data_IF_850556010893
#
_entry.id   IF_850556010893
#
_cell.length_a   1.000
_cell.length_b   1.000
_cell.length_c   1.000
_cell.angle_alpha   90.00
_cell.angle_beta   90.00
_cell.angle_gamma   90.00
#
_symmetry.space_group_name_H-M   'P 1'
#
loop_
_entity.id
_entity.type
_entity.pdbx_description
1 polymer ?
#
# COMPACT_ATOMS: atom_id res chain seq x y z
N UNK A 1 -35.80 14.01 -10.94
CA UNK A 1 -36.04 12.60 -10.42
C UNK A 1 -36.06 11.53 -9.52
N UNK A 2 -35.46 12.47 -8.61
CA UNK A 2 -35.32 12.26 -6.73
C UNK A 2 -36.40 13.01 -5.52
N UNK A 3 -37.57 13.42 -6.50
CA UNK A 3 -38.20 14.26 -5.71
C UNK A 3 -39.44 13.56 -5.13
N UNK A 4 -39.72 11.93 -5.97
CA UNK A 4 -40.69 10.98 -5.49
C UNK A 4 -40.28 10.10 -4.36
N UNK A 5 -39.25 10.29 -4.35
CA UNK A 5 -38.59 9.46 -2.64
C UNK A 5 -38.53 10.37 -1.77
N UNK A 6 -38.94 11.51 -1.67
CA UNK A 6 -39.22 12.30 -0.27
C UNK A 6 -37.98 12.21 0.26
N UNK A 7 -37.20 12.37 -0.19
CA UNK A 7 -35.52 12.14 0.76
C UNK A 7 -34.99 13.37 0.25
N UNK A 8 -34.63 13.99 1.03
CA UNK A 8 -34.08 15.54 0.97
C UNK A 8 -32.55 15.92 0.24
N UNK A 9 -32.75 16.48 -0.80
CA UNK A 9 -31.05 16.89 -1.54
C UNK A 9 -30.10 17.80 -0.66
N UNK A 10 -29.01 17.15 0.03
CA UNK A 10 -28.28 18.32 0.64
C UNK A 10 -27.24 18.35 0.00
N UNK A 11 -26.72 18.14 -1.06
CA UNK A 11 -26.29 18.81 -2.39
C UNK A 11 -25.89 17.96 -3.45
N UNK A 12 -25.52 19.32 -4.61
CA UNK A 12 -25.45 18.52 -5.92
C UNK A 12 -23.99 18.73 -6.10
N UNK A 13 -23.17 18.02 -6.59
CA UNK A 13 -21.96 18.13 -7.00
C UNK A 13 -21.82 18.00 -8.52
N UNK A 14 -21.78 19.30 -9.06
CA UNK A 14 -21.40 18.99 -10.55
C UNK A 14 -20.41 18.58 -10.92
N UNK A 15 -20.22 17.52 -12.46
CA UNK A 15 -18.34 17.56 -12.49
C UNK A 15 -18.27 18.68 -12.96
N UNK A 16 -16.43 18.90 -12.71
CA UNK A 16 -15.73 19.82 -12.81
C UNK A 16 -14.51 19.40 -13.82
N UNK A 17 -14.28 19.77 -14.57
CA UNK A 17 -13.35 19.12 -15.61
C UNK A 17 -11.92 19.48 -14.97
N UNK A 18 -11.82 20.52 -14.53
CA UNK A 18 -10.35 21.44 -13.84
C UNK A 18 -9.88 20.76 -12.89
N UNK A 19 -10.75 19.52 -12.24
CA UNK A 19 -10.28 19.01 -11.02
C UNK A 19 -10.30 17.61 -11.29
N UNK A 20 -8.95 17.11 -11.97
CA UNK A 20 -8.58 15.57 -12.27
C UNK A 20 -7.50 15.41 -11.13
N UNK A 21 -7.54 13.95 -10.85
CA UNK A 21 -6.50 13.17 -10.08
C UNK A 21 -6.33 12.05 -11.12
N UNK A 22 -5.17 12.36 -11.15
CA UNK A 22 -4.24 11.16 -12.71
C UNK A 22 -4.17 10.22 -11.72
N UNK A 23 -4.50 9.07 -13.08
CA UNK A 23 -4.64 7.51 -12.49
C UNK A 23 -3.79 6.38 -13.23
N UNK A 24 -3.38 5.15 -12.51
CA UNK A 24 -2.44 3.78 -13.09
C UNK A 24 -3.40 3.18 -13.72
N UNK A 25 -3.23 1.87 -14.15
CA UNK A 25 -3.81 0.80 -14.52
C UNK A 25 -4.97 0.29 -12.99
N UNK A 26 -4.53 0.58 -12.20
CA UNK A 26 -5.17 0.06 -11.09
C UNK A 26 -6.14 1.66 -10.32
N UNK A 27 -6.24 2.34 -10.74
CA UNK A 27 -6.87 3.72 -10.26
C UNK A 27 -6.00 4.42 -9.04
N UNK A 28 -4.57 4.22 -9.19
CA UNK A 28 -4.21 4.73 -7.62
C UNK A 28 -2.98 5.27 -8.30
N UNK A 29 -2.77 6.54 -7.99
CA UNK A 29 -1.24 6.80 -7.83
C UNK A 29 -0.60 7.55 -6.59
N UNK A 30 0.68 6.99 -6.09
CA UNK A 30 1.12 7.09 -5.27
C UNK A 30 0.73 8.97 -4.49
N UNK A 31 0.47 9.23 -3.31
CA UNK A 31 0.38 10.62 -2.61
C UNK A 31 2.08 11.08 -3.06
N UNK A 32 3.21 10.79 -3.04
CA UNK A 32 4.56 11.38 -3.09
C UNK A 32 4.78 11.23 -4.53
N UNK A 33 4.08 11.13 -5.76
CA UNK A 33 4.17 11.51 -6.92
C UNK A 33 3.44 12.70 -7.82
N UNK A 34 2.46 13.40 -6.62
CA UNK A 34 1.28 14.50 -6.94
C UNK A 34 2.08 15.67 -6.47
N UNK A 35 2.47 16.52 -7.14
CA UNK A 35 3.17 17.55 -6.85
C UNK A 35 1.55 18.72 -6.27
N UNK A 36 1.24 18.47 -6.94
CA UNK A 36 -0.16 19.32 -6.98
C UNK A 36 -1.24 18.78 -6.26
N UNK A 37 -0.70 17.89 -5.11
CA UNK A 37 -1.75 17.44 -3.98
C UNK A 37 -2.86 18.03 -3.25
N UNK A 38 -1.95 18.88 -2.52
CA UNK A 38 -2.39 19.89 -2.00
C UNK A 38 -3.31 21.24 -2.10
N UNK A 39 -2.92 21.31 -3.70
CA UNK A 39 -3.32 22.37 -4.68
C UNK A 39 -5.00 21.61 -4.95
N UNK A 40 -5.23 20.39 -5.00
CA UNK A 40 -5.99 19.95 -5.79
C UNK A 40 -6.86 19.03 -4.31
N UNK A 41 -6.16 19.09 -2.86
CA UNK A 41 -7.05 18.92 -1.99
C UNK A 41 -7.91 20.19 -1.70
N UNK A 42 -7.33 21.01 -1.39
CA UNK A 42 -7.69 22.76 -1.85
C UNK A 42 -9.23 23.26 -2.55
N UNK A 43 -8.83 22.84 -3.56
CA UNK A 43 -9.77 22.63 -4.66
C UNK A 43 -11.54 21.62 -4.56
N UNK A 44 -11.26 20.97 -3.84
CA UNK A 44 -12.11 19.92 -3.47
C UNK A 44 -12.87 20.19 -2.12
N UNK A 45 -11.75 20.64 -1.19
CA UNK A 45 -12.45 21.55 -0.08
C UNK A 45 -13.59 22.93 -0.28
N UNK A 46 -12.45 23.70 -1.16
CA UNK A 46 -13.75 24.45 -1.61
C UNK A 46 -15.28 24.42 -2.20
N UNK A 47 -14.97 23.20 -3.17
CA UNK A 47 -15.96 22.87 -3.86
C UNK A 47 -17.10 22.34 -2.87
N UNK A 48 -16.45 21.64 -1.80
CA UNK A 48 -17.70 20.77 -1.36
C UNK A 48 -18.42 22.09 -0.28
N UNK A 49 -17.74 23.02 0.23
CA UNK A 49 -18.20 23.99 1.19
C UNK A 49 -18.78 24.73 0.36
N UNK A 50 -19.10 24.44 -1.15
CA UNK A 50 -20.01 25.54 -1.88
C UNK A 50 -21.34 24.23 -2.43
N UNK A 51 -20.95 23.46 -2.46
CA UNK A 51 -21.92 22.36 -3.00
C UNK A 51 -23.03 22.07 -1.97
N UNK A 52 -22.62 21.93 -0.68
CA UNK A 52 -23.50 20.70 0.36
C UNK A 52 -23.53 21.59 1.47
N UNK A 53 -25.10 21.32 1.76
CA UNK A 53 -25.70 21.91 3.11
C UNK A 53 -25.10 20.95 4.30
N UNK A 54 -24.31 21.50 4.82
CA UNK A 54 -23.47 21.51 6.01
C UNK A 54 -24.41 21.10 7.41
N UNK A 55 -24.93 21.97 7.28
CA UNK A 55 -25.97 22.31 8.53
C UNK A 55 -26.48 20.75 9.12
N UNK A 56 -26.97 20.57 7.85
CA UNK A 56 -28.14 19.17 7.60
C UNK A 56 -27.09 17.85 7.53
N UNK A 57 -26.18 17.88 6.43
CA UNK A 57 -25.20 16.84 6.25
C UNK A 57 -24.70 16.32 7.70
N UNK A 58 -23.65 17.18 8.26
CA UNK A 58 -23.50 16.89 9.54
C UNK A 58 -23.78 15.95 10.68
N UNK A 59 -25.20 16.21 10.64
CA UNK A 59 -26.08 15.62 11.92
C UNK A 59 -25.79 13.88 11.71
N UNK A 60 -26.05 13.51 10.32
CA UNK A 60 -26.36 12.47 9.57
C UNK A 60 -24.69 11.56 9.52
N UNK A 61 -23.72 12.65 9.30
CA UNK A 61 -22.55 11.53 9.31
C UNK A 61 -21.65 11.78 11.38
N UNK A 62 -22.45 12.06 12.19
CA UNK A 62 -22.35 11.61 13.28
C UNK A 62 -22.97 10.45 13.09
N UNK A 63 -21.98 9.11 13.24
CA UNK A 63 -22.53 7.60 13.49
C UNK A 63 -22.77 8.09 14.91
N UNK A 64 -23.77 7.90 16.09
CA UNK A 64 -24.19 7.19 17.74
C UNK A 64 -22.66 6.17 17.40
N UNK A 65 -21.54 6.47 18.27
CA UNK A 65 -20.66 5.54 18.91
C UNK A 65 -21.70 3.88 19.23
N UNK A 66 -21.92 3.40 17.58
CA UNK A 66 -22.76 1.60 18.26
C UNK A 66 -21.32 0.94 18.90
N UNK A 67 -21.56 0.85 20.55
CA UNK A 67 -21.16 0.84 21.67
C UNK A 67 -19.65 0.82 20.90
N UNK A 68 -18.58 0.95 21.91
CA UNK A 68 -17.02 0.53 21.71
C UNK A 68 -17.11 -0.89 22.53
N UNK A 69 -17.15 -2.04 21.69
CA UNK A 69 -17.36 -2.99 21.59
C UNK A 69 -16.36 -4.11 20.52
N UNK A 70 -15.91 -3.08 19.92
CA UNK A 70 -14.83 -3.73 18.89
C UNK A 70 -13.70 -3.27 18.90
N UNK A 71 -13.13 -2.49 19.96
CA UNK A 71 -12.29 -2.85 20.93
C UNK A 71 -11.82 -4.17 21.27
N UNK A 72 -12.10 -4.99 20.24
CA UNK A 72 -10.84 -6.30 20.73
C UNK A 72 -9.29 -5.53 20.91
N UNK A 73 -9.09 -4.64 21.74
CA UNK A 73 -7.79 -4.64 22.54
C UNK A 73 -7.40 -5.87 22.68
N UNK A 74 -6.54 -6.48 21.62
CA UNK A 74 -5.68 -7.38 21.50
C UNK A 74 -4.82 -7.06 23.08
N UNK A 75 -5.55 -7.71 24.21
CA UNK A 75 -5.01 -7.57 25.87
C UNK A 75 -3.21 -8.47 25.00
N UNK A 76 -2.19 -7.42 24.68
CA UNK A 76 -1.40 -8.66 24.69
C UNK A 76 -0.82 -8.12 26.20
N UNK A 77 -0.85 -9.61 26.88
CA UNK A 77 -0.86 -9.78 28.38
C UNK A 77 0.68 -9.03 28.18
N UNK A 78 0.62 -8.62 29.27
CA UNK A 78 2.17 -7.76 30.13
C UNK A 78 3.03 -9.11 30.10
N UNK A 79 3.79 -9.10 28.89
CA UNK A 79 4.98 -10.23 28.89
C UNK A 79 5.89 -9.26 28.92
N UNK A 80 6.47 -9.42 30.05
CA UNK A 80 8.01 -8.36 30.27
C UNK A 80 8.90 -9.23 30.33
N UNK A 81 8.65 -10.12 28.99
CA UNK A 81 10.08 -10.37 28.42
C UNK A 81 10.42 -9.47 27.75
N UNK A 82 11.62 -8.59 28.28
CA UNK A 82 12.47 -7.74 27.34
C UNK A 82 13.56 -8.95 27.17
N UNK A 83 12.78 -9.16 25.33
CA UNK A 83 14.02 -10.07 24.22
C UNK A 83 14.06 -8.41 23.56
N UNK A 84 15.42 -8.69 23.10
CA UNK A 84 15.97 -7.73 21.55
C UNK A 84 14.83 -7.30 20.90
N UNK A 85 14.44 -6.21 20.42
CA UNK A 85 13.23 -5.89 19.39
C UNK A 85 13.72 -6.61 18.02
N UNK A 86 12.39 -7.64 17.83
CA UNK A 86 13.07 -8.24 16.13
C UNK A 86 12.92 -7.19 15.33
N UNK A 87 14.19 -7.12 14.36
CA UNK A 87 14.48 -6.12 13.60
C UNK A 87 13.62 -6.85 12.33
N UNK A 88 12.43 -6.07 11.67
CA UNK A 88 11.88 -6.22 10.54
C UNK A 88 12.15 -5.53 9.38
N UNK A 89 12.91 -5.93 7.91
CA UNK A 89 13.21 -4.74 7.12
C UNK A 89 12.06 -4.55 6.24
N UNK A 90 11.68 -3.56 6.03
CA UNK A 90 10.33 -3.24 5.39
C UNK A 90 10.82 -2.17 4.19
N UNK A 91 10.73 -2.96 2.95
CA UNK A 91 11.06 -2.30 1.36
C UNK A 91 9.86 -1.18 1.65
N UNK A 92 10.43 -0.31 1.86
CA UNK A 92 9.85 1.49 1.60
C UNK A 92 10.38 2.30 0.46
N UNK A 93 9.53 2.69 -0.53
CA UNK A 93 10.10 3.52 -1.65
C UNK A 93 9.04 3.60 -3.13
N UNK A 94 9.12 4.53 -3.88
CA UNK A 94 8.46 4.69 -4.85
C UNK A 94 7.73 3.19 -5.69
N UNK A 95 8.78 2.02 -5.64
CA UNK A 95 8.21 0.96 -6.14
C UNK A 95 7.30 -0.09 -5.14
N UNK A 96 7.18 0.28 -3.49
CA UNK A 96 6.57 -0.06 -2.71
C UNK A 96 6.00 0.68 -1.54
N UNK A 97 4.97 1.17 -1.81
CA UNK A 97 4.31 2.02 -1.16
C UNK A 97 2.70 2.02 -0.51
N UNK A 98 2.25 1.11 -0.53
CA UNK A 98 0.92 0.60 -0.26
C UNK A 98 1.41 -0.49 1.17
N UNK A 99 1.16 0.41 2.30
CA UNK A 99 1.26 -0.05 3.31
C UNK A 99 -0.13 0.31 4.48
N UNK A 100 -0.82 -0.71 5.10
CA UNK A 100 -1.52 -0.24 5.93
C UNK A 100 -0.57 0.71 7.13
N UNK A 101 -0.90 2.11 7.55
CA UNK A 101 -0.43 2.48 8.63
C UNK A 101 -0.54 1.73 10.26
N UNK A 102 -1.52 1.37 10.54
CA UNK A 102 -2.38 0.08 11.02
C UNK A 102 -1.37 -0.98 11.43
N UNK A 103 -1.04 -1.56 10.47
CA UNK A 103 -0.24 -2.85 10.30
C UNK A 103 1.06 -2.97 10.49
N UNK A 104 1.50 -1.94 10.36
CA UNK A 104 3.09 -0.61 11.02
C UNK A 104 3.24 -0.69 12.13
N UNK A 105 2.18 0.03 12.70
CA UNK A 105 2.19 1.06 14.34
C UNK A 105 1.75 -0.76 15.28
N UNK A 106 0.89 -1.70 14.86
CA UNK A 106 0.87 -2.77 15.27
C UNK A 106 2.30 -3.79 15.39
N UNK A 107 2.68 -3.91 14.53
CA UNK A 107 4.33 -4.68 14.37
C UNK A 107 4.90 -3.65 15.42
N UNK A 108 5.16 -2.65 15.54
CA UNK A 108 5.97 -2.01 16.58
C UNK A 108 5.59 -2.11 18.04
N UNK A 109 4.28 -2.10 18.40
CA UNK A 109 3.44 -2.35 19.39
C UNK A 109 3.63 -3.90 19.86
N UNK A 110 3.85 -4.75 19.26
CA UNK A 110 3.94 -6.45 19.34
C UNK A 110 5.58 -6.34 19.67
N UNK A 111 6.46 -5.26 19.35
CA UNK A 111 7.64 -5.58 20.03
C UNK A 111 9.00 -5.62 18.32
N UNK A 112 8.05 -4.83 17.08
CA UNK A 112 9.06 -5.11 16.26
C UNK A 112 9.65 -3.47 16.31
N UNK A 113 11.26 -3.58 15.79
CA UNK A 113 11.64 -2.64 15.32
C UNK A 113 11.21 -2.67 13.68
N UNK A 114 11.14 -1.51 13.38
CA UNK A 114 10.87 -1.54 11.66
C UNK A 114 12.21 -0.87 10.81
N UNK A 115 12.64 -1.37 10.11
CA UNK A 115 13.90 -0.85 9.13
C UNK A 115 13.56 -0.45 7.71
N UNK A 116 13.12 0.46 7.79
CA UNK A 116 12.73 0.66 6.37
C UNK A 116 13.82 1.07 5.22
N UNK A 117 13.70 0.33 4.14
CA UNK A 117 14.74 0.68 3.50
C UNK A 117 14.27 0.79 1.61
N UNK A 118 15.40 1.03 0.82
CA UNK A 118 14.51 1.22 -0.69
C UNK A 118 14.90 0.01 -1.54
N UNK A 119 14.45 -1.15 -2.31
CA UNK A 119 15.22 -1.93 -3.26
C UNK A 119 15.38 -0.95 -4.54
N UNK A 120 14.53 0.07 -4.22
CA UNK A 120 15.46 0.79 -5.45
C UNK A 120 16.95 1.00 -5.61
N UNK A 121 17.69 1.57 -4.49
CA UNK A 121 18.89 1.90 -4.25
C UNK A 121 19.78 1.69 -3.24
N UNK A 122 19.06 0.77 -2.35
CA UNK A 122 20.02 0.57 -1.08
C UNK A 122 20.02 -0.93 -0.86
N UNK A 123 21.37 -1.62 -0.33
CA UNK A 123 21.36 -2.80 0.08
C UNK A 123 20.72 -3.34 1.00
N UNK A 124 20.49 -4.33 1.36
CA UNK A 124 19.64 -5.12 2.37
C UNK A 124 20.29 -4.47 3.57
N UNK A 125 19.42 -4.18 4.72
CA UNK A 125 20.00 -3.66 5.70
C UNK A 125 20.51 -4.70 6.77
N UNK A 126 21.48 -4.53 7.60
CA UNK A 126 22.01 -5.50 8.38
C UNK A 126 21.32 -5.53 9.57
N UNK A 127 21.54 -7.20 10.05
CA UNK A 127 20.88 -7.54 11.66
C UNK A 127 19.44 -7.36 11.27
N UNK A 128 19.10 -7.28 10.21
CA UNK A 128 17.41 -8.03 10.05
C UNK A 128 16.98 -9.51 9.90
N UNK A 129 15.52 -9.81 11.00
CA UNK A 129 15.36 -10.89 11.63
C UNK A 129 13.98 -11.13 10.65
N UNK A 130 13.62 -10.59 9.64
CA UNK A 130 12.63 -10.72 8.89
C UNK A 130 12.41 -9.79 7.79
N UNK A 131 11.68 -10.17 6.64
CA UNK A 131 11.45 -9.05 5.98
C UNK A 131 10.03 -8.92 5.42
N UNK A 132 9.71 -7.94 5.30
CA UNK A 132 8.21 -7.29 4.53
C UNK A 132 8.49 -6.56 2.83
N UNK A 133 7.55 -7.13 1.95
CA UNK A 133 7.58 -6.70 1.12
C UNK A 133 6.28 -6.35 1.11
N UNK A 134 5.54 -4.87 0.98
CA UNK A 134 4.08 -4.33 0.79
C UNK A 134 3.56 -4.72 -1.04
N UNK A 135 2.89 -3.94 -1.12
CA UNK A 135 1.93 -3.46 -2.43
C UNK A 135 3.09 -2.44 -3.10
N UNK A 136 2.39 -2.14 -4.23
CA UNK A 136 2.86 -0.64 -4.85
C UNK A 136 3.01 -1.28 -6.50
N UNK A 137 4.11 -0.62 -7.79
CA UNK A 137 4.07 -0.31 -8.51
C UNK A 137 5.45 -0.90 -9.27
N UNK A 138 5.46 -2.52 -8.54
CA UNK A 138 6.81 -2.57 -9.18
C UNK A 138 7.51 -2.66 -10.47
N UNK A 139 6.83 -3.15 -11.62
CA UNK A 139 6.38 -3.09 -12.70
C UNK A 139 6.45 -1.21 -13.87
N UNK A 140 6.34 -0.68 -13.02
CA UNK A 140 6.51 0.98 -13.05
C UNK A 140 8.38 1.26 -13.45
N UNK A 141 9.15 0.66 -12.13
CA UNK A 141 10.47 0.04 -11.23
C UNK A 141 11.24 -0.75 -11.72
N UNK A 142 10.38 -1.76 -13.02
CA UNK A 142 11.42 -2.89 -12.87
C UNK A 142 12.71 -2.86 -13.80
N UNK A 143 13.20 -1.52 -14.47
CA UNK A 143 14.18 -1.94 -14.72
C UNK A 143 15.23 -1.54 -13.19
N UNK A 144 14.98 -0.24 -12.97
CA UNK A 144 15.98 0.26 -11.80
C UNK A 144 15.74 -0.78 -10.92
N UNK A 145 14.74 -1.54 -10.19
CA UNK A 145 14.93 -2.63 -9.31
C UNK A 145 15.90 -3.66 -9.99
N UNK A 146 15.74 -4.37 -11.37
CA UNK A 146 16.56 -5.32 -12.01
C UNK A 146 18.24 -4.75 -12.22
N UNK A 147 18.29 -3.13 -12.32
CA UNK A 147 19.90 -2.67 -11.59
C UNK A 147 20.27 -2.67 -11.14
N UNK A 148 19.51 -3.27 -9.28
CA UNK A 148 20.45 -2.90 -8.08
C UNK A 148 20.45 -4.18 -7.84
N UNK A 149 21.36 -5.17 -8.62
CA UNK A 149 21.70 -6.29 -8.50
C UNK A 149 22.54 -6.78 -6.77
N UNK A 150 22.75 -5.50 -6.08
CA UNK A 150 23.15 -6.20 -5.02
C UNK A 150 21.80 -6.31 -3.94
N UNK A 151 20.92 -5.65 -3.97
CA UNK A 151 19.51 -6.04 -3.20
C UNK A 151 19.18 -6.93 -3.88
N UNK A 152 18.57 -7.22 -5.14
CA UNK A 152 17.99 -8.82 -5.68
C UNK A 152 18.94 -9.96 -4.59
N UNK A 153 19.81 -9.57 -5.19
CA UNK A 153 21.16 -10.96 -4.22
C UNK A 153 21.46 -11.15 -2.92
N UNK A 154 21.33 -9.92 -2.02
CA UNK A 154 21.24 -9.89 -0.66
C UNK A 154 19.71 -10.49 -0.16
N UNK A 155 18.43 -10.27 -0.78
CA UNK A 155 17.36 -10.92 -0.76
C UNK A 155 17.60 -12.29 -0.63
N UNK A 156 18.06 -12.07 -1.52
CA UNK A 156 17.88 -13.98 -2.14
C UNK A 156 18.53 -15.09 -1.21
N UNK A 157 19.31 -14.53 -1.05
CA UNK A 157 20.53 -15.09 -0.23
C UNK A 157 19.61 -14.74 1.13
N UNK A 158 19.36 -13.96 1.74
CA UNK A 158 18.69 -14.15 3.31
C UNK A 158 17.45 -14.79 3.38
N UNK A 159 16.50 -14.95 2.18
CA UNK A 159 15.37 -15.97 2.08
C UNK A 159 16.15 -17.05 2.04
N UNK A 160 17.21 -17.29 1.06
CA UNK A 160 17.27 -19.25 1.19
C UNK A 160 18.44 -19.86 2.04
N UNK A 161 18.65 -18.47 3.08
CA UNK A 161 19.22 -18.88 4.33
C UNK A 161 18.39 -19.02 5.51
N UNK A 162 16.67 -18.76 5.53
CA UNK A 162 15.97 -19.21 6.22
C UNK A 162 15.31 -18.19 6.68
N UNK A 163 15.62 -16.70 6.39
CA UNK A 163 15.01 -15.61 6.75
C UNK A 163 13.38 -15.55 6.49
N UNK A 164 12.89 -15.70 7.66
CA UNK A 164 11.32 -15.44 7.58
C UNK A 164 10.52 -14.10 6.63
N UNK A 165 9.95 -14.56 5.85
CA UNK A 165 9.76 -13.26 4.93
C UNK A 165 7.99 -12.98 4.34
N UNK A 166 7.49 -12.04 4.47
CA UNK A 166 6.20 -11.99 4.05
C UNK A 166 6.15 -11.10 3.01
N UNK A 167 5.53 -11.04 1.98
CA UNK A 167 5.43 -10.35 0.28
C UNK A 167 3.80 -10.30 0.09
N UNK A 168 3.04 -9.48 -0.87
CA UNK A 168 1.98 -9.24 -1.43
C UNK A 168 2.25 -8.53 -2.42
N UNK A 169 1.17 -8.56 -2.91
CA UNK A 169 0.57 -7.84 -4.37
C UNK A 169 1.91 -7.98 -4.94
N UNK A 170 2.43 -6.51 -5.42
CA UNK A 170 3.99 -5.91 -5.39
C UNK A 170 5.26 -6.36 -5.11
N UNK A 171 4.87 -6.30 -3.65
CA UNK A 171 6.04 -7.18 -2.99
C UNK A 171 6.23 -8.89 -3.62
N UNK A 172 5.22 -9.85 -3.53
CA UNK A 172 5.12 -11.05 -4.52
C UNK A 172 6.05 -10.97 -5.53
N UNK A 173 5.29 -10.25 -6.99
CA UNK A 173 5.90 -9.77 -8.25
C UNK A 173 8.05 -9.52 -7.52
N UNK A 174 8.14 -8.88 -7.14
CA UNK A 174 9.41 -8.94 -6.78
C UNK A 174 10.57 -10.02 -6.47
N UNK A 175 9.81 -10.90 -5.82
CA UNK A 175 10.14 -12.26 -5.73
C UNK A 175 9.88 -13.00 -6.28
N UNK A 176 9.36 -13.10 -7.53
CA UNK A 176 9.28 -13.78 -8.76
C UNK A 176 10.66 -14.02 -9.82
N UNK A 177 10.81 -14.45 -10.79
CA UNK A 177 11.90 -14.88 -11.50
C UNK A 177 12.26 -13.69 -12.81
N UNK A 178 10.78 -12.90 -12.85
CA UNK A 178 11.12 -11.68 -13.48
C UNK A 178 9.60 -11.24 -13.63
N UNK A 179 9.68 -9.87 -14.01
CA UNK A 179 8.50 -9.26 -14.10
C UNK A 179 8.36 -8.62 -16.13
N UNK A 180 7.86 -8.83 -16.63
CA UNK A 180 7.34 -8.06 -17.68
C UNK A 180 6.49 -7.29 -18.04
N UNK A 181 7.08 -6.59 -18.21
CA UNK A 181 5.80 -5.20 -17.74
C UNK A 181 4.91 -4.23 -19.22
N UNK A 182 4.62 -3.75 -19.05
CA UNK A 182 3.28 -3.49 -20.06
C UNK A 182 3.53 -3.17 -21.55
N UNK A 183 5.33 -2.94 -21.65
CA UNK A 183 6.20 -2.97 -23.08
C UNK A 183 6.31 -4.28 -23.32
N UNK A 184 6.06 -5.33 -22.55
CA UNK A 184 6.17 -6.38 -22.91
C UNK A 184 7.94 -6.79 -22.39
N UNK A 185 8.76 -5.82 -21.85
CA UNK A 185 10.20 -6.18 -21.30
C UNK A 185 10.05 -7.01 -20.41
N UNK A 186 11.12 -8.15 -20.00
CA UNK A 186 11.59 -8.89 -19.03
C UNK A 186 12.48 -7.96 -18.62
N UNK A 187 12.03 -8.00 -16.90
CA UNK A 187 13.13 -7.56 -15.91
C UNK A 187 13.79 -8.81 -14.95
N UNK A 188 14.45 -9.29 -14.81
CA UNK A 188 14.94 -9.87 -13.70
C UNK A 188 14.73 -9.04 -12.17
N UNK A 189 14.25 -10.43 -11.46
CA UNK A 189 13.92 -9.65 -10.21
C UNK A 189 14.66 -10.49 -9.10
N UNK A 190 13.84 -11.14 -7.80
CA UNK A 190 14.98 -11.74 -6.31
C UNK A 190 14.59 -13.26 -7.29
N UNK A 191 13.98 -14.00 -8.00
CA UNK A 191 13.87 -15.23 -8.13
C UNK A 191 14.17 -16.59 -7.56
N UNK A 192 13.12 -16.12 -6.08
CA UNK A 192 12.74 -16.85 -5.03
C UNK A 192 11.77 -17.85 -5.57
N UNK A 193 10.63 -17.03 -6.38
CA UNK A 193 9.70 -17.72 -6.48
C UNK A 193 9.68 -17.91 -7.99
N UNK A 194 9.93 -19.26 -8.52
CA UNK A 194 9.75 -19.63 -10.10
C UNK A 194 8.53 -19.76 -10.69
N UNK A 195 8.39 -18.04 -10.90
CA UNK A 195 7.15 -17.89 -12.00
C UNK A 195 7.87 -16.80 -12.31
N UNK A 196 6.77 -16.11 -13.62
CA UNK A 196 6.77 -14.93 -14.09
C UNK A 196 5.70 -13.89 -13.65
N UNK A 197 5.74 -12.39 -12.95
CA UNK A 197 4.86 -11.84 -13.12
C UNK A 197 4.81 -10.76 -14.63
N UNK A 198 3.36 -11.06 -14.94
CA UNK A 198 3.17 -10.69 -16.28
C UNK A 198 2.25 -9.80 -16.58
N UNK A 199 2.39 -8.37 -16.57
CA UNK A 199 1.38 -7.23 -16.85
C UNK A 199 0.69 -7.21 -18.27
N UNK A 200 -0.56 -7.20 -18.28
CA UNK A 200 -1.48 -7.17 -19.48
C UNK A 200 -2.88 -6.16 -19.20
N UNK A 201 -3.44 -5.72 -20.39
CA UNK A 201 -4.21 -4.77 -20.30
C UNK A 201 -5.61 -5.25 -19.74
N UNK A 202 -5.58 -6.84 -19.15
CA UNK A 202 -6.57 -7.16 -18.70
C UNK A 202 -6.77 -7.52 -17.40
N UNK A 203 -7.22 -6.92 -16.12
CA UNK A 203 -7.85 -6.79 -14.68
C UNK A 203 -8.46 -7.78 -14.76
N UNK A 204 -7.74 -8.51 -13.81
CA UNK A 204 -8.86 -9.94 -12.90
C UNK A 204 -8.81 -10.09 -11.87
N UNK A 205 -10.36 -9.38 -11.01
CA UNK A 205 -10.42 -9.57 -9.54
C UNK A 205 -11.62 -10.31 -9.25
N UNK A 206 -11.57 -10.88 -8.21
CA UNK A 206 -12.31 -11.64 -7.29
C UNK A 206 -11.78 -11.98 -5.89
N UNK A 207 -12.38 -12.57 -5.73
CA UNK A 207 -12.47 -13.56 -4.30
C UNK A 207 -12.12 -14.69 -4.88
N UNK A 208 -10.67 -15.30 -3.74
CA UNK A 208 -10.54 -16.55 -4.59
C UNK A 208 -10.29 -17.53 -2.98
N UNK A 209 -10.55 -18.54 -3.32
CA UNK A 209 -10.07 -19.87 -1.85
C UNK A 209 -8.78 -19.70 -2.32
N UNK A 210 -8.14 -19.79 -1.46
CA UNK A 210 -6.57 -20.85 -1.62
C UNK A 210 -6.48 -22.28 -0.96
N UNK A 211 -6.41 -23.61 -1.85
CA UNK A 211 -6.21 -24.37 -0.98
C UNK A 211 -4.76 -25.00 -1.03
#
# INVERSE_FOLDING_TARGET
ALEPLEIPILGVLRRQDNISIPDRHLGLVPTEELSELDDIIDQLAHLGASCFDWEQLLPLLKSDTVGAGCTNSLSVGETTVVKPPCRIGVARDRAFNFYYADNLDLLQQLGAELVFWSPLTDELPKGIQGLYFGGGFPEVFAQQLAENKLACESVRHAILTGMPTYAECGGLMYLCEQIVDFEKKSWSMVGILPTTAIMSGRLTLGYRQAT
#
